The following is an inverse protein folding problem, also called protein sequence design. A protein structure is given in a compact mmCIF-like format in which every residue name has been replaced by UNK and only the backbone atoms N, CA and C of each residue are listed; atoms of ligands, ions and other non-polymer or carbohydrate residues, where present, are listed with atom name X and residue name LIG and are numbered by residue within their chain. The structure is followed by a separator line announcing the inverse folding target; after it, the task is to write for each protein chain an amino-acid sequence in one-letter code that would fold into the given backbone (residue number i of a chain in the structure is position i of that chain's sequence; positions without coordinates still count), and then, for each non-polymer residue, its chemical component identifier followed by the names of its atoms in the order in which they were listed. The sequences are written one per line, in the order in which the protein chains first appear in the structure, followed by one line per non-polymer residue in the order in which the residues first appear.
data_IF_207946320064
#
_entry.id   IF_207946320064
#
_cell.length_a   1.000
_cell.length_b   1.000
_cell.length_c   1.000
_cell.angle_alpha   90.00
_cell.angle_beta   90.00
_cell.angle_gamma   90.00
#
_symmetry.space_group_name_H-M   'P 1'
#
loop_
_entity.id
_entity.type
_entity.pdbx_description
1 polymer ?
#
# COMPACT_ATOMS: atom_id res chain seq x y z
N UNK A 1 -4.05 1.13 -18.07
CA UNK A 1 -2.53 1.20 -17.23
C UNK A 1 -2.88 0.58 -15.89
N UNK A 2 -1.94 -0.63 -15.70
CA UNK A 2 -2.28 -0.95 -14.52
C UNK A 2 -2.40 0.01 -13.05
N UNK A 3 -3.36 0.17 -11.91
CA UNK A 3 -3.78 0.89 -11.25
C UNK A 3 -2.86 0.37 -9.38
N UNK A 4 -2.15 1.08 -9.18
CA UNK A 4 -0.93 0.60 -8.02
C UNK A 4 -1.71 1.34 -6.38
N UNK A 5 -1.03 0.60 -6.03
CA UNK A 5 -2.13 0.88 -4.59
C UNK A 5 -0.43 0.74 -3.31
N UNK A 6 -0.64 1.90 -2.90
CA UNK A 6 0.22 1.96 -1.09
C UNK A 6 -0.90 1.09 -0.04
N UNK A 7 -0.16 1.00 1.05
CA UNK A 7 -1.15 0.01 1.67
C UNK A 7 -0.56 -0.39 3.22
N UNK A 8 -0.60 -0.10 4.31
CA UNK A 8 -0.31 -0.03 5.43
C UNK A 8 -1.55 -1.46 5.74
N UNK A 9 -0.37 -2.35 6.80
CA UNK A 9 -0.99 -3.85 7.08
C UNK A 9 -0.68 -4.08 8.32
N UNK A 10 -1.91 -4.34 9.09
CA UNK A 10 -1.06 -4.66 10.68
C UNK A 10 -0.30 -5.97 10.58
N UNK A 11 0.80 -5.71 10.80
CA UNK A 11 2.02 -6.40 10.82
C UNK A 11 2.36 -7.23 12.07
N UNK A 12 2.95 -8.49 12.36
CA UNK A 12 3.17 -9.08 13.52
C UNK A 12 4.19 -7.74 14.61
N UNK A 13 5.14 -6.98 14.46
CA UNK A 13 5.74 -5.99 15.14
C UNK A 13 5.18 -4.41 14.79
N UNK A 14 3.71 -4.31 14.51
CA UNK A 14 3.17 -3.14 13.78
C UNK A 14 3.19 -2.65 12.77
N UNK A 15 2.39 -1.45 12.60
CA UNK A 15 2.28 -1.69 10.85
C UNK A 15 3.01 -1.63 9.96
N UNK A 16 3.03 -1.99 9.02
CA UNK A 16 3.79 -2.47 7.56
C UNK A 16 3.05 -2.09 6.22
N UNK A 17 4.85 -1.35 5.46
CA UNK A 17 3.83 -0.70 4.58
C UNK A 17 4.15 -1.58 3.04
N UNK A 18 3.37 -1.46 2.26
CA UNK A 18 3.49 -2.50 1.00
C UNK A 18 2.94 -2.17 -0.03
N UNK A 19 3.20 -2.30 -1.13
CA UNK A 19 2.99 -1.87 -2.46
C UNK A 19 2.89 -2.62 -3.84
N UNK A 20 1.04 -2.97 -3.75
CA UNK A 20 0.54 -3.50 -5.09
C UNK A 20 -0.02 -3.08 -6.05
N UNK A 21 0.04 -4.01 -7.14
CA UNK A 21 -1.09 -3.97 -8.57
C UNK A 21 -2.64 -3.71 -8.09
N UNK A 22 -3.14 -3.48 -8.95
CA UNK A 22 -4.93 -3.83 -9.05
C UNK A 22 -5.09 -5.42 -8.88
N UNK A 23 -4.11 -5.57 -9.79
CA UNK A 23 -4.25 -7.58 -10.14
C UNK A 23 -4.11 -8.20 -8.90
N UNK A 24 -2.87 -8.12 -8.36
CA UNK A 24 -2.59 -8.59 -6.65
C UNK A 24 -3.56 -8.23 -5.41
N UNK A 25 -4.19 -7.13 -5.54
CA UNK A 25 -5.18 -6.51 -4.31
C UNK A 25 -6.41 -7.77 -4.74
N UNK A 26 -6.81 -7.64 -6.09
CA UNK A 26 -8.11 -8.83 -6.20
C UNK A 26 -8.17 -9.55 -5.26
N UNK A 27 -6.71 -10.68 -5.73
CA UNK A 27 -6.50 -11.73 -4.71
C UNK A 27 -6.55 -11.41 -3.31
N UNK A 28 -6.59 -10.61 -2.71
CA UNK A 28 -6.22 -10.16 -1.36
C UNK A 28 -7.14 -9.53 -0.82
N UNK A 29 -8.40 -9.23 -1.50
CA UNK A 29 -9.72 -8.27 -0.93
C UNK A 29 -10.29 -8.63 0.37
N UNK A 30 -9.96 -9.72 1.02
CA UNK A 30 -10.45 -10.39 1.96
C UNK A 30 -9.54 -10.53 2.88
N UNK A 31 -8.64 -9.91 2.95
CA UNK A 31 -7.37 -9.30 4.02
C UNK A 31 -8.00 -8.35 5.10
N UNK A 32 -8.21 -8.89 6.15
CA UNK A 32 -8.39 -8.16 7.29
C UNK A 32 -7.59 -7.11 8.20
N UNK A 33 -6.21 -7.72 7.85
CA UNK A 33 -5.18 -7.13 8.30
C UNK A 33 -4.58 -5.77 7.40
N UNK A 34 -5.46 -5.35 6.18
CA UNK A 34 -4.93 -3.82 6.05
C UNK A 34 -5.64 -3.15 6.66
N UNK A 35 -5.06 -1.40 7.15
CA UNK A 35 -5.24 -0.90 8.02
C UNK A 35 -5.48 0.35 6.94
N UNK A 36 -5.15 0.43 6.35
CA UNK A 36 -4.97 1.59 5.06
C UNK A 36 -5.13 1.42 3.87
N UNK A 37 -5.52 2.43 2.83
CA UNK A 37 -5.66 1.69 1.25
C UNK A 37 -5.16 3.62 0.58
N UNK A 38 -4.09 3.53 -0.32
CA UNK A 38 -3.71 4.77 -1.13
C UNK A 38 -3.74 4.18 -2.00
N UNK A 39 -4.96 5.20 -3.16
CA UNK A 39 -4.64 4.78 -5.10
C UNK A 39 -3.36 5.62 -5.03
N UNK A 40 -2.42 5.18 -5.89
CA UNK A 40 -1.37 5.94 -6.61
C UNK A 40 -1.30 6.57 -7.81
N UNK A 41 -1.08 7.66 -8.29
CA UNK A 41 -0.76 7.98 -9.20
C UNK A 41 0.28 7.58 -10.20
N UNK A 42 0.03 7.47 -11.32
CA UNK A 42 1.84 6.81 -12.39
C UNK A 42 2.50 7.87 -11.65
N UNK A 43 3.33 8.97 -11.19
CA UNK A 43 4.41 9.24 -10.84
C UNK A 43 4.56 8.71 -9.61
N UNK A 44 3.55 8.63 -8.52
CA UNK A 44 4.27 7.06 -7.24
C UNK A 44 3.97 6.00 -7.49
N UNK A 45 3.64 4.85 -8.39
CA UNK A 45 3.80 4.11 -8.74
C UNK A 45 5.14 3.46 -9.37
N UNK A 46 5.76 4.95 -9.67
CA UNK A 46 7.49 4.80 -9.83
C UNK A 46 8.25 4.53 -7.98
N UNK A 47 7.75 5.52 -7.55
CA UNK A 47 8.49 5.03 -6.40
C UNK A 47 8.84 4.23 -5.27
N UNK A 48 10.02 4.13 -4.41
CA UNK A 48 10.04 3.08 -3.68
C UNK A 48 9.31 2.75 -2.29
N UNK A 49 8.88 2.19 -1.76
CA UNK A 49 7.86 2.20 -0.62
C UNK A 49 8.72 2.90 0.39
N UNK A 50 9.82 2.95 0.70
CA UNK A 50 10.70 4.20 1.66
C UNK A 50 9.95 6.10 1.09
N UNK A 51 10.16 6.04 -0.44
CA UNK A 51 9.89 7.20 -0.76
C UNK A 51 8.32 7.22 -0.19
N UNK A 52 7.44 6.10 -0.29
CA UNK A 52 6.03 6.26 -0.50
C UNK A 52 5.67 6.83 0.81
N UNK A 53 6.35 5.51 1.99
CA UNK A 53 6.26 6.19 3.61
C UNK A 53 6.24 7.57 3.50
N UNK A 54 7.27 8.27 3.21
CA UNK A 54 7.31 9.76 3.33
C UNK A 54 6.08 10.60 3.09
N UNK A 55 5.68 10.05 2.39
CA UNK A 55 4.43 10.60 1.90
C UNK A 55 3.17 10.16 2.40
N UNK A 56 3.05 9.09 2.89
CA UNK A 56 1.84 8.35 3.18
C UNK A 56 2.41 8.08 4.32
N UNK A 57 2.82 8.53 5.95
CA UNK A 57 3.48 8.17 6.94
C UNK A 57 2.30 7.03 7.24
N UNK A 58 2.57 6.06 8.44
CA UNK A 58 1.25 5.39 9.00
C UNK A 58 0.31 6.50 9.91
N UNK A 59 -1.04 5.97 9.74
CA UNK A 59 -2.14 6.52 10.42
C UNK A 59 -1.48 6.38 12.03
N UNK A 60 -2.02 7.21 12.50
CA UNK A 60 -1.79 7.50 14.05
C UNK A 60 -3.22 7.04 14.68
#
# INVERSE_FOLDING_TARGET
MAEWYFIWIDGPRGPEPQKWSSDALWGQLARQDIIVRFPLTEREARLSIDQLVRLHPVPQ
#
